data_IF_029494258901
#
_entry.id   IF_029494258901
#
_cell.length_a   1.000
_cell.length_b   1.000
_cell.length_c   1.000
_cell.angle_alpha   90.00
_cell.angle_beta   90.00
_cell.angle_gamma   90.00
#
_symmetry.space_group_name_H-M   'P 1'
#
loop_
_entity.id
_entity.type
_entity.pdbx_description
1 polymer ?
#
# COMPACT_ATOMS: atom_id res chain seq x y z
N UNK A 1 6.12 -7.01 -24.08
CA UNK A 1 6.13 -7.45 -22.62
C UNK A 1 5.16 -7.86 -21.67
N UNK A 2 4.04 -7.57 -21.81
CA UNK A 2 2.82 -8.04 -20.82
C UNK A 2 2.80 -9.46 -20.69
N UNK A 3 3.00 -9.36 -22.96
CA UNK A 3 2.72 -11.08 -22.54
C UNK A 3 3.99 -11.98 -22.27
N UNK A 4 4.70 -11.48 -22.19
CA UNK A 4 5.97 -12.17 -21.48
C UNK A 4 5.76 -12.68 -19.72
N UNK A 5 5.42 -11.47 -19.10
CA UNK A 5 5.14 -11.89 -17.83
C UNK A 5 3.87 -12.53 -17.44
N UNK A 6 2.80 -12.59 -18.18
CA UNK A 6 1.40 -13.21 -18.18
C UNK A 6 1.95 -14.82 -18.57
N UNK A 7 3.14 -14.62 -19.49
CA UNK A 7 3.35 -16.32 -19.90
C UNK A 7 4.27 -16.94 -18.85
N UNK A 8 4.75 -16.61 -17.62
CA UNK A 8 5.48 -16.98 -16.53
C UNK A 8 4.52 -17.06 -15.77
N UNK A 9 3.63 -16.12 -15.05
CA UNK A 9 2.54 -16.08 -14.75
C UNK A 9 1.73 -17.36 -14.88
N UNK A 10 1.18 -17.63 -15.72
CA UNK A 10 0.77 -18.87 -16.36
C UNK A 10 1.44 -20.13 -16.11
N UNK A 11 2.70 -20.05 -16.18
CA UNK A 11 3.55 -21.44 -16.31
C UNK A 11 3.76 -21.56 -14.77
N UNK A 12 4.35 -20.99 -13.77
CA UNK A 12 4.24 -20.71 -12.80
C UNK A 12 2.98 -21.22 -11.94
N UNK A 13 1.61 -20.87 -12.36
CA UNK A 13 0.59 -21.29 -11.69
C UNK A 13 0.20 -22.98 -12.36
N UNK A 14 0.22 -23.12 -13.40
CA UNK A 14 0.03 -24.23 -13.96
C UNK A 14 1.20 -25.70 -13.02
N UNK A 15 2.26 -25.22 -13.01
CA UNK A 15 3.63 -26.23 -11.95
C UNK A 15 3.12 -26.21 -10.44
N UNK A 16 3.03 -25.08 -10.33
CA UNK A 16 2.30 -24.87 -8.68
C UNK A 16 1.32 -26.52 -8.66
N UNK A 17 -0.19 -26.04 -9.82
CA UNK A 17 -1.09 -26.87 -9.59
C UNK A 17 -0.87 -28.49 -9.84
N UNK A 18 0.79 -28.55 -10.46
CA UNK A 18 0.41 -29.77 -10.52
C UNK A 18 1.18 -30.51 -9.55
N UNK A 19 1.92 -30.29 -8.88
CA UNK A 19 3.20 -30.63 -7.53
C UNK A 19 2.03 -30.26 -6.51
N UNK A 20 1.38 -29.57 -6.12
CA UNK A 20 0.55 -28.40 -4.65
C UNK A 20 0.19 -30.18 -4.33
N UNK A 21 0.24 -30.26 -2.75
CA UNK A 21 -0.19 -31.29 -2.19
C UNK A 21 0.40 -32.51 -1.94
N UNK A 22 1.72 -32.47 -2.83
CA UNK A 22 2.10 -34.09 -3.39
C UNK A 22 3.29 -33.86 -2.02
N UNK A 23 3.55 -34.74 -1.02
CA UNK A 23 4.61 -34.60 -0.12
C UNK A 23 6.25 -34.60 -1.24
N UNK A 24 6.50 -35.55 -1.75
CA UNK A 24 7.71 -35.86 -2.39
C UNK A 24 8.24 -34.06 -3.39
N UNK A 25 7.17 -33.12 -3.66
CA UNK A 25 7.78 -31.98 -4.29
C UNK A 25 7.58 -30.76 -3.48
N UNK A 26 7.40 -30.86 -1.92
CA UNK A 26 7.12 -29.93 -1.22
C UNK A 26 8.19 -28.47 -1.11
N UNK A 27 9.50 -29.07 -1.21
CA UNK A 27 10.21 -27.95 -1.77
C UNK A 27 10.49 -27.28 -3.00
N UNK A 28 9.54 -27.74 -4.33
CA UNK A 28 9.81 -27.34 -4.98
C UNK A 28 8.19 -26.23 -5.31
N UNK A 29 7.40 -26.75 -4.36
CA UNK A 29 6.08 -26.27 -4.33
C UNK A 29 6.60 -25.03 -3.60
N UNK A 30 7.24 -25.13 -2.61
CA UNK A 30 7.63 -23.92 -2.03
C UNK A 30 8.55 -22.60 -2.48
N UNK A 31 9.51 -23.25 -3.51
CA UNK A 31 10.17 -22.40 -4.39
C UNK A 31 9.00 -21.75 -5.83
N UNK A 32 7.98 -22.63 -6.16
CA UNK A 32 7.30 -22.43 -7.17
C UNK A 32 6.03 -20.64 -6.55
N UNK A 33 5.64 -21.04 -4.97
CA UNK A 33 4.93 -20.48 -4.52
C UNK A 33 5.94 -18.34 -4.47
N UNK A 34 7.15 -18.90 -3.73
CA UNK A 34 8.36 -18.00 -4.22
C UNK A 34 7.99 -17.08 -5.24
N UNK A 35 8.65 -17.91 -6.32
CA UNK A 35 8.28 -17.42 -7.71
C UNK A 35 6.97 -16.37 -8.38
N UNK A 36 5.89 -17.17 -7.63
CA UNK A 36 4.47 -16.70 -8.14
C UNK A 36 4.59 -15.36 -7.60
N UNK A 37 5.00 -14.91 -6.02
CA UNK A 37 5.35 -13.53 -5.41
C UNK A 37 5.78 -13.09 -6.43
N UNK A 38 6.90 -13.37 -6.64
CA UNK A 38 8.24 -12.35 -7.37
C UNK A 38 7.27 -11.72 -8.51
N UNK A 39 6.68 -12.75 -9.49
CA UNK A 39 6.47 -12.32 -10.46
C UNK A 39 4.97 -11.73 -10.12
N UNK A 40 4.23 -11.10 -9.23
CA UNK A 40 3.10 -10.47 -9.01
C UNK A 40 3.43 -8.90 -8.73
N UNK A 41 4.63 -9.13 -7.95
CA UNK A 41 5.72 -7.87 -7.79
C UNK A 41 6.11 -7.30 -9.16
N UNK A 42 6.92 -8.37 -10.05
CA UNK A 42 7.47 -7.71 -11.38
C UNK A 42 6.36 -7.26 -12.08
N UNK A 43 5.18 -7.69 -12.15
CA UNK A 43 4.09 -7.60 -13.06
C UNK A 43 3.79 -6.00 -12.19
N UNK A 44 3.81 -5.61 -11.51
CA UNK A 44 3.48 -4.26 -10.39
C UNK A 44 4.84 -3.27 -10.79
N UNK A 45 5.81 -4.03 -10.95
CA UNK A 45 6.91 -2.77 -11.16
C UNK A 45 6.83 -2.33 -12.82
N UNK A 46 6.48 -3.46 -13.21
CA UNK A 46 6.35 -3.28 -14.83
C UNK A 46 5.46 -2.65 -15.59
N UNK A 47 4.57 -2.06 -15.03
CA UNK A 47 3.41 -1.50 -14.91
C UNK A 47 3.46 0.12 -14.66
N UNK A 48 4.53 0.05 -14.22
CA UNK A 48 5.13 1.71 -13.69
C UNK A 48 6.10 1.93 -14.49
N UNK A 49 6.03 3.20 -14.94
CA UNK A 49 6.80 4.30 -15.72
C UNK A 49 8.22 4.59 -14.68
N UNK A 50 9.32 4.02 -15.16
CA UNK A 50 10.65 4.37 -14.43
C UNK A 50 10.43 5.44 -13.79
N UNK A 51 10.89 5.88 -12.31
CA UNK A 51 10.99 7.07 -11.75
C UNK A 51 12.23 7.39 -10.73
N UNK A 52 12.58 8.77 -10.36
CA UNK A 52 13.57 9.38 -9.85
C UNK A 52 12.98 9.23 -8.46
N UNK A 53 13.57 9.29 -7.67
CA UNK A 53 13.58 9.37 -5.98
C UNK A 53 14.70 9.66 -5.29
N UNK A 54 14.31 11.24 -4.92
CA UNK A 54 15.49 12.19 -4.24
C UNK A 54 15.03 12.00 -2.88
N UNK A 55 16.30 11.34 -2.29
CA UNK A 55 15.79 11.29 -0.51
C UNK A 55 17.19 11.96 0.07
N UNK A 56 16.80 12.42 1.22
CA UNK A 56 17.73 12.81 2.32
C UNK A 56 17.12 13.65 3.65
N UNK A 57 17.73 14.29 4.36
CA UNK A 57 16.87 15.20 5.64
C UNK A 57 16.64 15.88 4.87
N UNK A 58 15.57 16.46 6.30
CA UNK A 58 14.84 17.59 6.19
C UNK A 58 15.83 18.78 5.74
N UNK A 59 15.09 19.65 4.86
CA UNK A 59 15.71 21.10 4.81
C UNK A 59 17.13 21.05 3.39
N UNK A 60 17.28 19.75 3.11
CA UNK A 60 18.67 19.31 2.34
C UNK A 60 18.65 20.05 0.73
N UNK A 61 17.43 20.99 0.41
CA UNK A 61 16.88 21.70 -0.91
C UNK A 61 16.12 20.24 -1.41
N UNK A 62 15.74 19.17 -1.13
CA UNK A 62 15.11 18.25 -2.18
C UNK A 62 13.75 18.96 -3.15
N UNK A 63 13.16 19.58 -2.40
CA UNK A 63 11.84 20.27 -3.05
C UNK A 63 12.16 21.15 -3.82
N UNK A 64 13.13 22.38 -3.25
CA UNK A 64 13.97 23.44 -4.01
C UNK A 64 14.45 22.65 -5.25
N UNK A 65 15.33 21.58 -5.15
CA UNK A 65 15.69 21.07 -6.49
C UNK A 65 14.67 20.56 -7.00
N UNK A 66 13.25 19.65 -7.03
CA UNK A 66 12.16 19.37 -7.50
C UNK A 66 11.65 21.00 -8.66
N UNK A 67 11.06 21.84 -7.65
CA UNK A 67 10.87 22.98 -7.85
C UNK A 67 11.91 23.57 -9.16
N UNK A 68 13.07 23.31 -8.99
CA UNK A 68 13.91 24.41 -9.97
C UNK A 68 13.83 23.46 -11.43
N UNK A 69 13.63 21.88 -11.19
CA UNK A 69 13.75 20.85 -12.59
C UNK A 69 12.58 20.90 -13.14
N UNK A 70 11.60 21.42 -12.29
CA UNK A 70 10.19 21.62 -12.97
C UNK A 70 9.61 22.52 -13.48
N UNK A 71 9.91 23.89 -12.81
CA UNK A 71 9.47 25.28 -12.95
C UNK A 71 10.04 26.15 -14.15
N UNK A 72 9.09 26.63 -15.37
CA UNK A 72 9.54 27.04 -16.42
C UNK A 72 9.82 28.42 -16.48
N UNK A 73 9.25 29.14 -15.62
CA UNK A 73 9.40 30.35 -15.33
C UNK A 73 9.91 30.49 -13.15
N UNK A 74 10.90 31.26 -13.29
CA UNK A 74 11.55 31.13 -12.04
C UNK A 74 10.06 31.47 -11.05
N UNK A 75 9.23 30.44 -10.08
CA UNK A 75 8.73 30.30 -9.13
C UNK A 75 7.37 29.84 -9.45
N UNK A 76 6.88 29.16 -10.21
CA UNK A 76 5.80 28.27 -10.39
C UNK A 76 5.77 27.21 -11.28
N UNK A 77 5.02 26.03 -10.29
CA UNK A 77 4.67 24.86 -10.87
C UNK A 77 3.44 24.38 -11.07
N UNK A 78 3.16 24.31 -12.45
CA UNK A 78 1.60 23.99 -12.73
C UNK A 78 1.31 22.84 -12.67
N UNK A 79 0.08 22.23 -12.07
CA UNK A 79 -0.35 20.74 -12.41
C UNK A 79 -1.84 20.85 -12.65
N UNK A 80 -2.03 19.94 -13.51
CA UNK A 80 -3.10 19.69 -14.00
C UNK A 80 -4.18 19.08 -12.80
N UNK A 81 -5.47 19.38 -12.27
CA UNK A 81 -6.65 18.65 -12.20
C UNK A 81 -7.73 18.72 -12.88
N UNK A 82 -8.39 17.57 -12.98
CA UNK A 82 -9.21 17.41 -14.27
C UNK A 82 -10.37 18.48 -14.92
N UNK A 83 -10.64 19.73 -13.92
CA UNK A 83 -11.42 20.80 -14.05
C UNK A 83 -10.35 22.51 -14.35
N UNK A 84 -9.13 22.06 -13.39
CA UNK A 84 -8.86 23.23 -13.29
C UNK A 84 -6.77 23.22 -13.17
N UNK A 85 -6.16 24.18 -13.27
CA UNK A 85 -4.98 24.22 -12.75
C UNK A 85 -4.60 24.91 -11.93
N UNK A 86 -3.38 24.40 -11.06
CA UNK A 86 -3.01 24.60 -9.47
C UNK A 86 -1.86 25.09 -9.54
N UNK A 87 -1.47 25.80 -8.67
CA UNK A 87 0.01 25.97 -8.49
C UNK A 87 0.75 25.26 -7.39
N UNK A 88 1.46 24.21 -7.44
CA UNK A 88 1.85 23.44 -6.37
C UNK A 88 2.45 23.91 -5.34
N UNK A 89 3.35 24.88 -5.80
CA UNK A 89 4.33 25.45 -4.70
C UNK A 89 3.57 26.48 -3.61
N UNK A 90 2.69 26.84 -4.35
CA UNK A 90 1.22 28.04 -3.34
C UNK A 90 0.40 27.50 -3.27
N UNK A 91 -0.25 26.56 -3.36
CA UNK A 91 -1.51 25.79 -3.32
C UNK A 91 -1.43 24.55 -2.79
N UNK A 92 -0.72 23.94 -2.94
CA UNK A 92 -0.51 22.51 -2.34
C UNK A 92 0.43 22.09 -1.17
N UNK A 93 1.86 22.55 -1.58
CA UNK A 93 2.88 22.08 -0.87
C UNK A 93 2.18 22.96 -0.07
N UNK A 94 2.54 22.54 1.20
CA UNK A 94 2.18 22.88 2.84
C UNK A 94 3.13 24.23 2.86
N UNK A 95 2.66 24.76 4.00
CA UNK A 95 2.99 26.21 4.55
C UNK A 95 4.78 25.90 4.91
N UNK A 96 5.39 26.76 4.92
CA UNK A 96 6.64 26.86 5.32
C UNK A 96 6.81 27.04 7.42
N UNK A 97 6.94 26.17 8.05
CA UNK A 97 6.48 25.87 9.05
C UNK A 97 5.37 24.42 9.66
N UNK A 98 5.10 24.23 8.98
CA UNK A 98 3.85 23.20 9.38
C UNK A 98 4.90 21.91 8.75
N UNK A 99 4.31 20.84 9.74
CA UNK A 99 5.03 19.39 9.28
C UNK A 99 4.87 19.09 7.72
N UNK A 100 6.15 18.03 7.46
CA UNK A 100 6.68 17.81 6.02
C UNK A 100 5.15 17.37 5.17
N UNK A 101 5.17 17.31 3.54
CA UNK A 101 4.46 16.91 2.93
C UNK A 101 4.45 15.11 3.64
N UNK A 102 3.30 14.58 3.79
CA UNK A 102 3.26 13.06 4.54
C UNK A 102 3.28 12.05 3.75
N UNK A 103 3.27 12.64 2.27
CA UNK A 103 2.80 11.61 1.08
C UNK A 103 3.63 11.56 -0.03
N UNK A 104 4.14 10.57 -0.53
CA UNK A 104 5.12 10.77 -1.86
C UNK A 104 4.03 11.40 -3.28
N UNK A 105 4.73 12.74 -3.62
CA UNK A 105 4.45 13.27 -4.55
C UNK A 105 4.83 12.94 -5.74
N UNK A 106 4.12 12.34 -7.00
CA UNK A 106 4.50 12.22 -8.47
C UNK A 106 4.10 12.71 -9.04
N UNK A 107 5.22 13.80 -9.49
CA UNK A 107 5.02 14.57 -10.77
C UNK A 107 5.14 13.74 -12.36
N UNK A 108 4.57 14.57 -13.11
CA UNK A 108 4.30 13.18 -14.57
C UNK A 108 3.90 14.19 -15.72
N UNK A 109 4.65 14.45 -17.37
CA UNK A 109 4.20 14.75 -18.00
C UNK A 109 3.11 14.06 -18.73
N UNK A 110 3.01 12.77 -18.54
CA UNK A 110 1.60 12.17 -19.05
C UNK A 110 0.81 12.11 -18.07
N UNK A 111 -0.52 12.35 -19.04
CA UNK A 111 -2.31 11.70 -18.18
C UNK A 111 -2.04 10.73 -17.84
N UNK A 112 -2.54 10.96 -16.39
CA UNK A 112 -2.93 9.77 -15.54
C UNK A 112 -3.21 8.28 -16.16
N UNK A 113 -2.78 6.98 -16.44
CA UNK A 113 -3.71 6.01 -16.40
C UNK A 113 -5.04 5.51 -16.55
N UNK A 114 -5.57 6.64 -15.58
CA UNK A 114 -7.20 6.46 -15.70
C UNK A 114 -7.69 7.90 -16.16
N UNK A 115 -8.60 8.02 -16.77
CA UNK A 115 -9.41 9.09 -16.90
C UNK A 115 -10.04 9.51 -16.03
N UNK A 116 -9.54 10.66 -15.49
CA UNK A 116 -10.56 11.31 -13.92
C UNK A 116 -11.91 11.32 -14.16
N UNK A 117 -13.09 11.11 -13.42
CA UNK A 117 -13.95 11.32 -13.71
C UNK A 117 -15.07 12.27 -12.63
N UNK A 118 -14.75 12.22 -11.38
CA UNK A 118 -15.09 12.75 -10.37
C UNK A 118 -13.87 13.60 -9.70
N UNK A 119 -13.35 13.19 -9.33
CA UNK A 119 -12.49 13.82 -8.51
C UNK A 119 -11.17 14.64 -9.22
N UNK A 120 -10.26 15.41 -8.99
CA UNK A 120 -9.06 16.11 -9.42
C UNK A 120 -7.63 15.71 -9.42
N UNK A 121 -7.38 14.63 -8.68
CA UNK A 121 -6.11 13.95 -8.66
C UNK A 121 -6.33 12.35 -8.37
N UNK A 122 -5.56 11.42 -8.78
CA UNK A 122 -5.23 10.56 -9.00
C UNK A 122 -4.22 10.16 -7.53
N UNK A 123 -4.67 9.56 -6.71
CA UNK A 123 -4.28 9.02 -5.11
C UNK A 123 -3.94 7.51 -5.54
N UNK A 124 -2.86 6.60 -5.47
CA UNK A 124 -2.42 5.37 -5.67
C UNK A 124 -2.57 4.77 -4.50
N UNK A 125 -3.25 3.98 -3.71
CA UNK A 125 -2.93 3.11 -2.16
C UNK A 125 -2.37 2.18 -2.02
N UNK A 126 -1.79 1.83 -1.03
CA UNK A 126 -1.08 0.85 -0.46
C UNK A 126 -2.15 -0.62 0.00
N UNK A 127 -1.66 -1.20 -1.32
CA UNK A 127 -2.27 -2.99 -0.66
C UNK A 127 -1.72 -3.22 0.54
N UNK A 128 -2.99 -4.22 1.06
CA UNK A 128 -2.93 -4.45 2.45
C UNK A 128 -1.47 -5.62 2.79
N UNK A 129 -0.99 -6.10 1.86
CA UNK A 129 0.24 -6.77 1.69
C UNK A 129 1.51 -5.59 2.33
N UNK A 130 1.41 -4.20 1.85
CA UNK A 130 2.30 -2.98 1.63
C UNK A 130 2.29 -2.88 2.59
N UNK A 131 0.80 -2.65 3.40
CA UNK A 131 0.57 -1.69 4.95
C UNK A 131 0.94 -2.93 6.02
N UNK A 132 0.91 -3.85 5.61
CA UNK A 132 1.14 -5.10 7.01
C UNK A 132 2.75 -4.77 6.73
N UNK A 133 2.99 -4.94 5.49
CA UNK A 133 5.16 -5.03 5.71
C UNK A 133 4.97 -4.01 6.38
N UNK A 134 5.02 -2.82 6.00
CA UNK A 134 5.54 -1.41 6.17
C UNK A 134 5.33 -1.64 7.52
N UNK A 135 3.91 -1.52 8.71
CA UNK A 135 4.43 -1.78 9.89
C UNK A 135 4.71 -2.68 10.58
N UNK A 136 5.03 -4.28 9.96
CA UNK A 136 6.31 -5.26 10.84
C UNK A 136 7.19 -5.08 10.54
N UNK A 137 7.79 -4.39 9.31
CA UNK A 137 9.35 -3.99 9.41
C UNK A 137 9.69 -2.55 10.21
N UNK A 138 8.60 -1.47 10.89
CA UNK A 138 8.50 -0.63 11.94
C UNK A 138 8.90 -0.96 13.03
N UNK A 139 7.83 -2.11 13.51
CA UNK A 139 8.24 -3.10 14.67
C UNK A 139 9.45 -3.43 14.63
N UNK A 140 10.52 -4.64 13.87
CA UNK A 140 10.84 -5.32 13.66
C UNK A 140 12.65 -4.73 14.18
N UNK A 141 12.34 -2.92 13.60
CA UNK A 141 14.03 -2.38 13.44
C UNK A 141 13.90 -1.70 14.90
N UNK A 142 12.56 -0.77 15.04
CA UNK A 142 12.37 0.26 16.19
C UNK A 142 11.88 -0.31 17.46
N UNK A 143 11.59 -1.38 17.51
CA UNK A 143 10.88 -1.89 18.73
C UNK A 143 10.92 -3.24 19.43
N UNK A 144 11.37 -3.78 20.56
CA UNK A 144 11.85 -4.52 21.54
C UNK A 144 10.33 -5.82 20.87
N UNK A 145 11.42 -7.13 20.36
CA UNK A 145 10.18 -7.94 20.46
C UNK A 145 9.96 -8.70 21.65
N UNK A 146 8.78 -9.29 21.79
CA UNK A 146 8.47 -10.11 22.99
C UNK A 146 9.72 -11.56 22.75
N UNK A 147 9.60 -11.99 23.85
CA UNK A 147 9.88 -13.81 23.70
C UNK A 147 8.51 -14.32 23.10
N UNK A 148 8.60 -14.64 22.30
CA UNK A 148 7.83 -15.68 21.37
C UNK A 148 7.98 -17.33 21.96
N UNK A 149 7.29 -17.81 22.14
CA UNK A 149 6.97 -19.65 22.12
C UNK A 149 6.14 -19.94 21.44
N UNK A 150 6.17 -21.39 21.28
CA UNK A 150 5.21 -21.97 20.42
C UNK A 150 3.92 -21.81 21.16
N UNK A 151 3.53 -21.67 22.47
CA UNK A 151 1.88 -21.94 22.89
C UNK A 151 1.19 -20.61 22.82
N UNK A 152 2.44 -19.47 22.58
CA UNK A 152 1.52 -17.89 22.13
C UNK A 152 1.27 -18.23 20.61
N UNK A 153 1.83 -18.44 19.98
CA UNK A 153 1.54 -18.77 18.25
C UNK A 153 -0.07 -19.98 18.28
N UNK A 154 0.65 -21.19 19.23
CA UNK A 154 -0.85 -21.40 19.10
C UNK A 154 -2.17 -21.40 19.49
N UNK A 155 -2.09 -20.71 20.86
CA UNK A 155 -3.43 -20.17 21.29
C UNK A 155 -3.47 -18.93 20.14
N UNK A 156 -2.85 -17.91 19.33
CA UNK A 156 -3.23 -16.97 18.69
C UNK A 156 -4.29 -17.83 17.49
N UNK A 157 -3.43 -18.86 16.82
CA UNK A 157 -3.94 -20.07 15.52
C UNK A 157 -5.43 -20.62 16.02
N UNK A 158 -5.78 -20.82 17.26
CA UNK A 158 -6.91 -21.58 17.64
C UNK A 158 -7.63 -19.85 18.12
N UNK A 159 -7.30 -18.93 18.61
CA UNK A 159 -8.58 -18.33 19.04
C UNK A 159 -8.74 -17.63 17.44
N UNK A 160 -8.00 -17.37 16.13
CA UNK A 160 -8.11 -17.18 15.14
C UNK A 160 -8.99 -17.76 14.70
N UNK A 161 -8.79 -19.31 14.02
CA UNK A 161 -10.00 -20.25 14.04
C UNK A 161 -11.13 -20.24 14.62
N UNK A 162 -11.44 -19.77 15.80
CA UNK A 162 -12.93 -19.74 16.67
C UNK A 162 -13.34 -18.57 16.27
N UNK A 163 -12.64 -17.44 15.11
CA UNK A 163 -13.75 -16.30 15.38
C UNK A 163 -14.49 -16.29 14.54
N UNK A 164 -15.80 -16.09 14.55
CA UNK A 164 -17.11 -15.85 14.30
C UNK A 164 -17.28 -14.49 13.38
N UNK A 165 -17.90 -15.09 12.15
CA UNK A 165 -17.95 -13.99 11.05
C UNK A 165 -18.30 -14.25 9.92
N UNK A 166 -18.18 -13.42 8.67
CA UNK A 166 -18.23 -13.65 7.31
C UNK A 166 -17.01 -13.73 6.68
N UNK A 167 -16.82 -14.99 5.65
CA UNK A 167 -15.32 -15.59 4.81
C UNK A 167 -14.81 -14.23 4.39
N UNK A 168 -13.51 -13.62 4.65
CA UNK A 168 -12.93 -13.24 4.10
C UNK A 168 -12.13 -12.84 2.85
N UNK A 169 -12.47 -12.04 2.02
CA UNK A 169 -12.08 -12.38 0.90
C UNK A 169 -10.23 -12.77 0.89
N UNK A 170 -10.08 -13.70 -0.20
CA UNK A 170 -8.63 -14.07 -0.54
C UNK A 170 -7.61 -13.03 -0.40
N UNK A 171 -7.75 -11.62 -0.37
CA UNK A 171 -6.47 -10.53 -0.33
C UNK A 171 -6.17 -11.20 1.18
N UNK A 172 -7.11 -11.59 2.16
CA UNK A 172 -5.91 -11.40 3.38
C UNK A 172 -5.58 -12.49 3.46
N UNK A 173 -5.53 -13.77 3.35
CA UNK A 173 -4.72 -14.92 3.16
C UNK A 173 -3.56 -14.42 2.46
N UNK A 174 -3.63 -13.73 0.67
CA UNK A 174 -2.28 -13.47 -0.40
C UNK A 174 -1.55 -12.39 0.39
N UNK A 175 -1.83 -11.23 1.38
CA UNK A 175 -1.39 -10.45 2.05
C UNK A 175 -0.36 -11.27 3.02
N UNK A 176 -1.10 -11.81 4.12
CA UNK A 176 -0.48 -12.88 4.92
C UNK A 176 0.97 -13.32 4.39
N UNK A 177 0.72 -14.31 3.33
CA UNK A 177 1.92 -14.97 2.61
C UNK A 177 2.88 -14.47 1.64
N UNK A 178 2.16 -12.89 1.28
CA UNK A 178 3.74 -12.08 0.47
C UNK A 178 3.90 -11.59 1.56
N UNK A 179 3.76 -10.85 3.06
CA UNK A 179 4.26 -10.80 3.69
C UNK A 179 5.67 -11.46 4.63
N UNK A 180 4.83 -12.54 5.10
CA UNK A 180 5.76 -13.95 5.71
C UNK A 180 6.82 -13.85 4.87
N UNK A 181 6.42 -14.23 3.00
CA UNK A 181 7.80 -14.64 2.35
C UNK A 181 9.38 -13.65 2.31
N UNK A 182 8.62 -12.13 2.35
CA UNK A 182 9.52 -11.04 2.11
C UNK A 182 10.33 -11.05 3.64
N UNK A 183 9.52 -10.87 4.82
CA UNK A 183 10.01 -10.93 5.73
C UNK A 183 10.65 -12.10 6.09
N UNK A 184 10.38 -12.90 5.67
CA UNK A 184 11.22 -14.15 6.08
C UNK A 184 12.85 -14.50 5.35
N UNK A 185 12.61 -13.99 4.07
CA UNK A 185 13.85 -13.41 2.87
C UNK A 185 14.35 -12.58 3.30
N UNK A 186 13.99 -11.12 3.76
CA UNK A 186 14.71 -10.02 4.22
C UNK A 186 15.67 -10.13 5.63
N UNK A 187 14.71 -10.71 6.51
CA UNK A 187 15.81 -11.50 7.92
C UNK A 187 16.31 -12.60 8.06
N UNK A 188 15.93 -13.24 7.66
CA UNK A 188 16.48 -15.31 7.36
C UNK A 188 16.52 -15.14 8.70
N UNK A 189 17.77 -15.59 9.60
CA UNK A 189 18.21 -16.13 11.02
C UNK A 189 18.69 -14.91 11.74
N UNK A 190 18.72 -13.32 11.22
CA UNK A 190 19.37 -12.48 12.00
C UNK A 190 18.48 -11.73 12.97
N UNK A 191 17.15 -11.86 12.96
CA UNK A 191 16.27 -11.39 13.43
C UNK A 191 15.15 -12.62 14.22
N UNK A 192 15.86 -12.33 15.90
CA UNK A 192 15.62 -13.55 16.40
C UNK A 192 13.98 -13.92 16.61
N UNK A 193 13.27 -12.74 16.67
CA UNK A 193 11.90 -12.87 17.14
C UNK A 193 11.07 -13.45 15.45
N UNK A 194 11.67 -13.45 14.55
CA UNK A 194 11.26 -14.07 13.04
C UNK A 194 11.99 -15.59 13.21
N UNK A 195 13.13 -15.66 13.64
CA UNK A 195 13.91 -17.14 13.83
C UNK A 195 12.27 -17.72 14.81
N UNK A 196 12.34 -17.38 15.72
CA UNK A 196 10.99 -17.82 16.55
C UNK A 196 9.89 -18.37 15.85
N UNK A 197 9.28 -17.15 15.19
CA UNK A 197 8.07 -17.76 14.59
C UNK A 197 8.16 -18.61 13.51
N UNK A 198 9.04 -18.86 13.02
CA UNK A 198 9.34 -20.18 11.55
C UNK A 198 10.09 -21.16 12.18
N UNK A 199 9.92 -21.51 13.46
CA UNK A 199 9.94 -22.40 13.97
C UNK A 199 8.76 -23.16 14.21
N UNK A 200 7.73 -22.50 14.23
CA UNK A 200 6.32 -22.81 14.37
C UNK A 200 5.77 -23.54 12.87
N UNK A 201 5.26 -25.03 12.72
CA UNK A 201 5.14 -25.66 11.34
C UNK A 201 3.99 -24.80 10.80
N UNK A 202 3.17 -24.46 11.00
CA UNK A 202 1.88 -23.93 10.37
C UNK A 202 2.69 -22.74 9.67
N UNK A 203 3.44 -21.44 10.64
CA UNK A 203 4.08 -20.39 9.88
C UNK A 203 4.77 -20.65 8.92
N UNK A 204 5.41 -21.75 9.11
CA UNK A 204 6.83 -21.78 7.88
C UNK A 204 6.21 -22.61 7.15
N UNK A 205 5.28 -23.55 7.35
CA UNK A 205 4.34 -23.62 5.79
C UNK A 205 3.88 -23.08 5.44
N UNK A 206 3.36 -21.85 5.72
CA UNK A 206 2.10 -21.22 5.38
C UNK A 206 0.69 -21.50 5.33
N UNK A 207 0.38 -22.21 5.96
CA UNK A 207 -0.06 -23.32 6.36
C UNK A 207 -1.70 -22.84 7.38
N UNK A 208 -1.93 -21.62 6.43
CA UNK A 208 -3.40 -21.31 7.46
C UNK A 208 -4.74 -21.24 6.92
N UNK A 209 -4.63 -21.83 5.77
CA UNK A 209 -6.08 -22.20 5.06
C UNK A 209 -7.63 -22.41 5.93
N UNK A 210 -7.31 -22.60 7.50
CA UNK A 210 -8.56 -23.04 8.37
C UNK A 210 -8.71 -21.56 8.90
N UNK A 211 -7.97 -20.56 8.69
CA UNK A 211 -8.04 -19.10 8.83
C UNK A 211 -9.20 -18.55 8.25
N UNK A 212 -10.48 -18.57 8.49
CA UNK A 212 -11.71 -17.92 7.25
C UNK A 212 -12.28 -16.43 7.43
N UNK A 213 -11.90 -16.01 8.66
CA UNK A 213 -12.92 -14.71 9.57
C UNK A 213 -11.78 -13.44 9.05
N UNK A 214 -12.10 -12.48 8.39
CA UNK A 214 -11.41 -11.02 8.63
C UNK A 214 -10.58 -10.56 10.03
N UNK A 215 -11.68 -11.27 11.27
CA UNK A 215 -11.32 -11.02 12.50
C UNK A 215 -10.24 -12.22 12.87
N UNK A 216 -10.20 -13.21 12.35
CA UNK A 216 -9.04 -14.32 12.43
C UNK A 216 -8.15 -13.54 12.21
N UNK A 217 -8.06 -13.59 10.75
CA UNK A 217 -6.71 -13.05 10.02
C UNK A 217 -6.14 -11.48 10.57
N UNK A 218 -6.77 -10.84 11.26
CA UNK A 218 -6.14 -9.40 12.23
C UNK A 218 -5.68 -10.42 13.67
N UNK A 219 -6.02 -11.31 14.11
CA UNK A 219 -5.21 -12.16 15.19
C UNK A 219 -3.76 -12.68 14.47
N UNK A 220 -3.85 -13.20 13.06
CA UNK A 220 -2.41 -14.12 12.82
C UNK A 220 -1.47 -12.75 12.16
N UNK A 221 -2.03 -11.53 12.06
CA UNK A 221 -1.18 -10.29 11.61
C UNK A 221 -0.45 -9.76 12.90
N UNK A 222 -1.42 -9.67 13.96
CA UNK A 222 -0.71 -9.45 15.22
C UNK A 222 0.72 -10.13 15.50
N UNK A 223 0.98 -11.06 14.92
CA UNK A 223 1.97 -12.18 15.07
C UNK A 223 2.85 -11.70 14.72
N UNK A 224 3.09 -10.68 13.44
CA UNK A 224 3.96 -9.83 12.85
C UNK A 224 4.89 -9.00 13.97
N UNK A 225 3.85 -8.25 14.93
CA UNK A 225 4.68 -7.51 15.76
C UNK A 225 4.11 -7.93 17.68
N UNK A 226 4.68 -9.39 17.53
CA UNK A 226 4.02 -9.63 19.05
C UNK A 226 3.16 -10.82 19.29
N UNK A 227 1.91 -10.44 18.60
CA UNK A 227 0.51 -11.28 19.05
C UNK A 227 -0.03 -10.65 19.31
N UNK A 228 -1.50 -11.18 19.28
CA UNK A 228 -2.48 -10.20 20.22
C UNK A 228 -2.03 -9.21 21.57
N UNK A 229 -2.30 -8.13 21.70
CA UNK A 229 -2.65 -7.71 22.60
C UNK A 229 -0.68 -7.16 23.13
N UNK A 230 0.16 -7.01 22.54
CA UNK A 230 1.25 -6.85 22.87
C UNK A 230 1.59 -5.55 22.54
N UNK A 231 1.56 -5.44 21.14
CA UNK A 231 1.66 -3.69 20.77
C UNK A 231 0.63 -3.38 20.44
N UNK A 232 -0.38 -2.69 21.52
CA UNK A 232 -1.82 -2.89 21.22
C UNK A 232 -2.10 -1.67 20.53
N UNK A 233 -1.16 -0.46 20.58
CA UNK A 233 -1.33 0.67 19.55
C UNK A 233 -1.14 -0.17 17.85
N UNK A 234 -0.02 -0.91 17.18
CA UNK A 234 0.02 -1.43 16.53
C UNK A 234 -1.21 -2.19 16.18
N UNK A 235 -2.07 -2.92 17.19
CA UNK A 235 -2.98 -3.58 16.53
C UNK A 235 -4.24 -2.58 16.47
N UNK A 236 -4.48 -1.59 17.08
CA UNK A 236 -5.23 -0.76 17.00
C UNK A 236 -5.37 0.53 16.01
N UNK A 237 -3.89 0.59 15.21
CA UNK A 237 -3.35 0.64 13.86
C UNK A 237 -3.89 0.15 12.72
N UNK A 238 -3.60 -0.85 13.05
CA UNK A 238 -3.93 -2.27 11.83
C UNK A 238 -5.27 -2.37 11.82
N UNK A 239 -6.08 -2.29 12.96
CA UNK A 239 -7.69 -2.16 12.65
C UNK A 239 -8.10 -0.80 12.12
N UNK A 240 -7.30 -0.05 12.18
CA UNK A 240 -8.14 1.21 11.51
C UNK A 240 -7.81 1.25 10.64
N UNK A 241 -6.57 1.10 9.74
CA UNK A 241 -5.78 0.93 8.46
C UNK A 241 -6.95 -0.48 7.47
N UNK A 242 -6.72 -1.23 8.39
CA UNK A 242 -7.74 -2.43 7.21
C UNK A 242 -9.22 -2.29 6.89
N UNK A 243 -10.08 -1.71 8.10
CA UNK A 243 -11.42 -0.85 8.25
C UNK A 243 -11.19 0.02 7.13
N UNK A 244 -10.32 0.55 7.16
CA UNK A 244 -10.37 1.73 6.26
C UNK A 244 -10.09 1.49 4.51
N UNK A 245 -9.43 0.09 4.68
CA UNK A 245 -9.50 -0.80 3.12
C UNK A 245 -10.71 -1.33 2.76
N UNK A 246 -11.30 -1.83 3.63
CA UNK A 246 -12.27 -2.25 3.46
C UNK A 246 -13.27 -1.71 2.91
N UNK A 247 -13.61 -0.64 3.88
CA UNK A 247 -14.32 1.09 2.82
C UNK A 247 -14.19 1.08 1.83
N UNK A 248 -13.27 0.87 1.57
CA UNK A 248 -12.50 1.64 -0.11
C UNK A 248 -13.07 0.24 -0.83
N UNK A 249 -13.18 -0.68 -0.38
CA UNK A 249 -13.38 -2.06 -1.50
C UNK A 249 -11.79 -2.82 -2.09
N UNK A 250 -10.91 -2.31 -1.41
CA UNK A 250 -9.26 -2.49 -1.41
C UNK A 250 -9.07 -2.29 -3.29
N UNK A 251 -9.69 -0.88 -3.30
CA UNK A 251 -9.20 -0.47 -4.65
C UNK A 251 -7.48 -0.05 -4.59
N UNK A 252 -7.00 -0.26 -6.68
CA UNK A 252 -5.93 0.15 -6.37
C UNK A 252 -5.17 1.49 -6.21
N UNK A 253 -6.22 2.39 -6.45
CA UNK A 253 -6.07 3.94 -6.86
C UNK A 253 -7.70 4.65 -6.35
N UNK A 254 -7.67 6.16 -5.77
CA UNK A 254 -8.81 6.96 -5.36
C UNK A 254 -8.78 8.39 -6.68
N UNK A 255 -9.73 8.40 -6.89
CA UNK A 255 -9.93 9.74 -7.14
C UNK A 255 -10.17 10.86 -5.72
N UNK A 256 -9.15 11.92 -5.60
CA UNK A 256 -9.70 12.98 -4.36
C UNK A 256 -9.78 14.57 -5.18
N UNK A 257 -10.69 14.87 -4.54
CA UNK A 257 -10.97 16.18 -5.15
C UNK A 257 -10.12 17.37 -4.88
N UNK A 258 -9.80 18.46 -5.11
CA UNK A 258 -8.58 19.87 -5.01
C UNK A 258 -8.87 20.43 -3.82
N UNK A 259 -10.19 19.99 -3.13
CA UNK A 259 -10.35 20.48 -1.83
C UNK A 259 -9.80 19.93 -0.93
N UNK A 260 -9.18 18.58 -1.53
CA UNK A 260 -8.82 17.67 0.14
C UNK A 260 -6.74 17.28 -0.30
N UNK A 261 -6.34 17.87 -1.24
CA UNK A 261 -5.80 18.31 -1.55
C UNK A 261 -4.64 19.72 -1.33
N UNK A 262 -5.15 20.18 -1.87
CA UNK A 262 -5.01 21.60 -1.37
C UNK A 262 -4.55 22.12 -0.26
N UNK A 263 -3.44 23.18 0.26
CA UNK A 263 -3.79 23.74 1.38
C UNK A 263 -4.88 24.16 2.00
N UNK A 264 -5.67 24.19 3.35
CA UNK A 264 -6.60 24.67 3.59
C UNK A 264 -6.65 24.81 5.40
N UNK A 265 -7.56 25.61 5.65
CA UNK A 265 -7.87 25.90 7.07
C UNK A 265 -9.35 25.59 7.57
N UNK A 266 -10.12 24.61 6.01
CA UNK A 266 -11.24 24.36 6.81
C UNK A 266 -10.93 23.01 6.32
N UNK A 267 -10.46 22.48 5.34
CA UNK A 267 -10.54 21.13 4.70
C UNK A 267 -9.41 20.45 5.24
N UNK A 268 -9.27 19.14 5.69
CA UNK A 268 -7.92 18.47 5.82
C UNK A 268 -7.40 18.13 4.27
N UNK A 269 -6.07 18.57 4.36
CA UNK A 269 -5.72 18.34 2.97
C UNK A 269 -4.38 16.61 3.22
N UNK A 270 -4.83 15.78 2.59
CA UNK A 270 -4.26 14.26 2.36
C UNK A 270 -2.81 14.40 2.37
N UNK A 271 -2.19 15.43 1.64
CA UNK A 271 -0.90 16.10 1.73
C UNK A 271 -0.27 15.90 3.06
N UNK A 272 -0.82 16.30 3.78
CA UNK A 272 -0.04 16.89 5.14
C UNK A 272 0.06 16.07 6.09
N UNK A 273 0.95 16.00 6.79
CA UNK A 273 1.26 15.17 7.76
C UNK A 273 0.66 15.05 8.82
N UNK A 274 0.15 16.40 9.08
CA UNK A 274 -0.87 16.75 10.33
C UNK A 274 -2.02 16.14 10.04
N UNK A 275 -2.34 15.42 8.77
CA UNK A 275 -4.10 15.06 8.50
C UNK A 275 -3.42 13.60 8.75
N UNK A 276 -2.46 13.16 8.35
CA UNK A 276 -1.69 11.70 8.88
C UNK A 276 -1.73 11.19 10.44
N UNK A 277 -1.16 12.73 11.49
CA UNK A 277 -0.95 12.56 12.62
C UNK A 277 -2.54 12.47 13.31
N UNK A 278 -3.63 13.45 12.43
CA UNK A 278 -4.87 13.05 12.87
C UNK A 278 -5.54 12.02 13.05
N UNK A 279 -4.93 10.66 12.32
CA UNK A 279 -5.86 9.50 11.89
C UNK A 279 -6.62 9.17 12.98
N UNK A 280 -7.92 8.60 12.67
CA UNK A 280 -8.81 8.22 13.36
C UNK A 280 -9.62 8.91 14.67
N UNK A 281 -8.92 10.23 14.53
CA UNK A 281 -9.12 11.22 15.34
C UNK A 281 -10.42 12.43 14.48
N UNK A 282 -10.41 12.72 13.40
CA UNK A 282 -11.28 13.38 12.29
C UNK A 282 -12.95 13.17 12.31
N UNK A 283 -13.52 14.31 12.70
CA UNK A 283 -14.97 14.35 12.48
C UNK A 283 -15.55 14.72 10.90
N UNK A 284 -14.76 14.57 10.18
CA UNK A 284 -14.64 15.02 8.66
C UNK A 284 -14.80 13.79 8.09
N UNK A 285 -15.49 13.87 6.38
CA UNK A 285 -15.14 13.00 5.98
C UNK A 285 -14.50 13.10 4.53
N UNK A 286 -14.10 12.50 3.86
CA UNK A 286 -13.69 13.10 2.34
C UNK A 286 -14.68 12.14 1.51
N UNK A 287 -15.23 12.48 0.40
CA UNK A 287 -15.70 11.73 -0.75
C UNK A 287 -14.65 11.04 -1.59
N UNK A 288 -14.56 9.84 -1.76
CA UNK A 288 -13.62 9.64 -3.00
C UNK A 288 -14.01 8.43 -4.17
N UNK A 289 -13.71 8.44 -5.60
CA UNK A 289 -14.22 7.37 -6.14
C UNK A 289 -13.19 6.75 -6.30
N UNK A 290 -13.48 5.18 -6.02
CA UNK A 290 -12.81 4.06 -6.27
C UNK A 290 -11.72 4.05 -7.45
N UNK A 291 -10.59 3.45 -8.07
CA UNK A 291 -10.22 3.53 -9.49
C UNK A 291 -9.54 1.95 -9.14
N UNK A 292 -10.07 0.84 -9.89
CA UNK A 292 -9.18 -0.74 -10.24
C UNK A 292 -8.11 -0.12 -11.21
N UNK A 293 -6.82 0.00 -11.31
CA UNK A 293 -5.63 0.03 -12.35
C UNK A 293 -5.09 -1.42 -12.81
N UNK A 294 -6.28 -2.33 -12.67
CA UNK A 294 -5.42 -3.71 -12.78
C UNK A 294 -4.40 -4.70 -12.50
N UNK A 295 -3.68 -3.47 -11.45
CA UNK A 295 -2.28 -4.07 -11.29
C UNK A 295 -2.09 -5.78 -10.66
N UNK A 296 -3.21 -6.24 -9.94
CA UNK A 296 -3.40 -7.19 -9.31
C UNK A 296 -3.59 -8.37 -10.31
N UNK A 297 -3.52 -8.43 -11.61
CA UNK A 297 -3.84 -9.82 -12.37
C UNK A 297 -4.52 -10.65 -11.54
N UNK A 298 -5.99 -9.92 -12.39
CA UNK A 298 -7.58 -11.12 -12.41
C UNK A 298 -8.30 -11.70 -11.54
N UNK A 299 -9.67 -11.51 -11.39
CA UNK A 299 -10.61 -12.37 -11.13
C UNK A 299 -11.50 -11.36 -9.69
N UNK A 300 -11.08 -10.18 -10.23
CA UNK A 300 -12.56 -9.03 -10.18
C UNK A 300 -13.23 -9.06 -11.44
N UNK A 301 -14.00 -9.48 -11.54
CA UNK A 301 -14.95 -9.04 -13.35
C UNK A 301 -14.81 -7.89 -13.37
N UNK A 302 -14.61 -7.61 -14.26
CA UNK A 302 -14.47 -6.53 -14.69
C UNK A 302 -15.74 -5.71 -15.41
N UNK A 303 -15.91 -4.80 -13.81
CA UNK A 303 -17.16 -4.00 -13.92
C UNK A 303 -17.04 -2.69 -14.85
N UNK A 304 -17.22 -2.97 -15.93
CA UNK A 304 -16.59 -1.73 -17.18
C UNK A 304 -18.19 -0.76 -16.66
N UNK A 305 -18.14 -0.21 -15.28
CA UNK A 305 -19.15 0.74 -14.46
C UNK A 305 -18.07 1.96 -13.96
N UNK A 306 -18.02 2.98 -13.82
CA UNK A 306 -17.47 4.06 -12.98
C UNK A 306 -17.38 4.17 -11.68
N UNK A 307 -16.14 4.04 -10.89
CA UNK A 307 -15.27 3.92 -9.73
C UNK A 307 -16.72 4.16 -8.62
N UNK A 308 -17.07 3.03 -7.79
CA UNK A 308 -17.76 3.26 -6.35
C UNK A 308 -17.19 4.44 -5.71
N UNK A 309 -17.80 5.44 -5.50
CA UNK A 309 -17.88 6.19 -4.49
C UNK A 309 -17.77 5.64 -3.05
N UNK A 310 -16.82 6.14 -1.97
CA UNK A 310 -16.74 5.96 -0.98
C UNK A 310 -16.63 7.20 -0.11
N UNK A 311 -17.16 7.28 0.86
CA UNK A 311 -16.72 8.33 2.36
C UNK A 311 -15.36 7.88 2.82
N UNK A 312 -14.18 8.22 3.59
CA UNK A 312 -13.68 7.78 4.34
C UNK A 312 -12.63 9.15 5.39
N UNK A 313 -12.54 8.61 6.40
CA UNK A 313 -11.41 9.71 7.35
C UNK A 313 -10.68 10.25 6.40
N UNK A 314 -10.20 11.80 6.22
CA UNK A 314 -9.05 12.36 5.57
C UNK A 314 -7.80 11.18 6.23
N UNK A 315 -7.09 11.02 7.63
CA UNK A 315 -6.06 10.61 8.27
C UNK A 315 -6.26 9.44 7.99
N UNK A 316 -6.86 8.29 7.90
CA UNK A 316 -6.98 7.13 7.40
C UNK A 316 -6.88 6.80 6.13
N UNK A 317 -7.48 8.10 4.76
CA UNK A 317 -6.95 7.90 3.67
C UNK A 317 -5.65 8.37 3.60
N UNK A 318 -5.01 9.60 3.63
CA UNK A 318 -3.87 10.26 4.21
C UNK A 318 -2.70 8.73 4.22
N UNK A 319 -3.08 7.88 5.79
CA UNK A 319 -2.45 7.20 5.98
C UNK A 319 -2.38 5.53 4.72
N UNK A 320 -3.31 5.49 3.96
CA UNK A 320 -3.39 4.62 3.09
C UNK A 320 -2.43 5.08 1.43
N UNK A 321 -2.40 6.34 1.46
CA UNK A 321 -1.96 7.16 0.19
C UNK A 321 -1.00 6.24 -0.25
N UNK A 322 -0.14 6.01 -1.01
CA UNK A 322 1.62 5.65 -1.55
C UNK A 322 1.69 6.59 -1.75
N UNK A 323 1.23 6.74 -2.87
CA UNK A 323 1.63 8.30 -4.06
C UNK A 323 0.29 9.34 -4.52
N UNK A 324 0.35 10.50 -4.47
CA UNK A 324 -0.23 11.27 -5.62
C UNK A 324 0.04 11.56 -6.37
N UNK A 325 -0.91 11.23 -7.79
CA UNK A 325 -0.10 11.43 -8.93
C UNK A 325 -0.28 13.08 -9.73
N UNK A 326 1.02 13.81 -10.25
CA UNK A 326 0.12 15.27 -9.98
C UNK A 326 1.06 15.32 -12.01
N UNK A 327 0.06 15.32 -12.44
CA UNK A 327 -0.09 15.71 -13.69
C UNK A 327 0.67 17.06 -13.90
N UNK A 328 1.82 17.34 -15.05
CA UNK A 328 2.19 18.70 -14.98
C UNK A 328 1.44 19.50 -16.25
N UNK A 329 1.47 20.32 -16.27
CA UNK A 329 1.03 21.51 -17.39
C UNK A 329 1.99 21.53 -18.38
N UNK A 330 2.12 21.03 -19.48
CA UNK A 330 3.34 20.90 -20.66
C UNK A 330 3.45 22.21 -20.61
N UNK A 331 4.91 22.43 -20.55
CA UNK A 331 5.15 24.20 -20.72
C UNK A 331 6.60 24.04 -21.69
N UNK A 332 6.32 24.94 -22.82
CA UNK A 332 7.28 24.90 -24.23
C UNK A 332 8.75 25.15 -23.62
N UNK A 333 9.75 24.33 -24.55
CA UNK A 333 11.05 24.80 -24.17
C UNK A 333 11.30 24.04 -22.70
N UNK A 334 10.89 23.93 -21.76
CA UNK A 334 11.60 22.56 -20.67
C UNK A 334 11.80 22.03 -20.91
N UNK A 335 13.13 20.80 -20.48
CA UNK A 335 13.68 19.52 -20.46
C UNK A 335 12.67 18.64 -20.08
N UNK A 336 11.16 19.14 -19.48
CA UNK A 336 10.16 17.75 -19.73
C UNK A 336 9.56 17.95 -21.21
N UNK A 337 9.30 19.26 -21.92
CA UNK A 337 8.98 19.21 -22.92
C UNK A 337 9.39 18.38 -24.37
N UNK A 338 10.61 17.85 -24.06
CA UNK A 338 11.04 17.06 -25.27
C UNK A 338 11.51 15.66 -25.05
N UNK A 339 10.26 15.41 -23.63
CA UNK A 339 10.76 13.76 -22.44
C UNK A 339 9.57 12.90 -22.98
#
# INVERSE_FOLDING_TARGET
MSQVVETLETSIRQSLASVAGTPDFATEATTLRGLALRTRKLRRAWSRKQSLGLFGPSQAGKSFLVGALLSHELGSLKVLGRQSEVDFLKEINPAKGVESTGVVSRFSSAAPPHQLTRGDFLCELLPLEALLESMATGFLVECTSPPVDTDRVERTLREARLQAGATAPPIYARAWETVWHDLSRKYQDRHPYMQELRRHPALRQGSLSDITTGAGWMLVYSLLWGGPGYARDLDQLMRVLVQGLEQLGHPDAVEVGLEHVRASSTNPSVIDASCLNALGTSRQIVQVTTVDLGHHGDDRGRHAGGGREAAIDPGVLAALIAEIRLQLRPVAGTLLDRA
#
